data_IF_794432667099
#
_entry.id   IF_794432667099
#
_cell.length_a   1.000
_cell.length_b   1.000
_cell.length_c   1.000
_cell.angle_alpha   90.00
_cell.angle_beta   90.00
_cell.angle_gamma   90.00
#
_symmetry.space_group_name_H-M   'P 1'
#
loop_
_entity.id
_entity.type
_entity.pdbx_description
1 polymer ?
#
# COMPACT_ATOMS: atom_id res chain seq x y z
N UNK A 1 -6.64 -5.58 14.18
CA UNK A 1 -6.22 -4.95 13.09
C UNK A 1 -5.02 -5.78 12.58
N UNK A 2 -4.99 -5.74 11.41
CA UNK A 2 -3.55 -6.71 11.19
C UNK A 2 -2.34 -5.48 11.17
N UNK A 3 -1.06 -6.73 11.30
CA UNK A 3 -0.08 -5.75 11.20
C UNK A 3 0.29 -5.11 10.20
N UNK A 4 -0.01 -5.38 8.75
CA UNK A 4 0.51 -4.75 7.79
C UNK A 4 -0.25 -3.64 7.42
N UNK A 5 -1.91 -3.68 8.16
CA UNK A 5 -2.13 -2.11 7.47
C UNK A 5 -1.88 -1.29 8.52
N UNK A 6 -1.54 -1.34 10.11
CA UNK A 6 -0.72 -0.69 11.06
C UNK A 6 0.36 0.21 10.40
N UNK A 7 0.98 -0.97 9.89
CA UNK A 7 2.48 -0.42 9.54
C UNK A 7 2.24 0.82 8.08
N UNK A 8 1.36 -0.01 7.30
CA UNK A 8 1.00 1.05 6.47
C UNK A 8 0.49 2.24 6.33
N UNK A 9 -0.25 2.39 7.39
CA UNK A 9 -0.91 3.80 7.75
C UNK A 9 -0.01 4.41 8.28
N UNK A 10 1.30 4.30 8.73
CA UNK A 10 2.15 4.97 9.35
C UNK A 10 3.11 5.20 8.15
N UNK A 11 3.39 4.29 7.30
CA UNK A 11 4.15 4.68 6.28
C UNK A 11 3.22 6.12 5.36
N UNK A 12 1.99 6.09 5.04
CA UNK A 12 1.13 7.39 4.55
C UNK A 12 1.49 8.81 5.55
N UNK A 13 1.61 8.43 6.45
CA UNK A 13 1.56 9.39 7.37
C UNK A 13 2.52 10.16 7.33
N UNK A 14 3.83 9.27 7.56
CA UNK A 14 5.10 9.76 6.82
C UNK A 14 5.09 10.45 5.80
N UNK A 15 4.48 9.50 4.77
CA UNK A 15 4.45 10.18 3.33
C UNK A 15 3.30 11.67 3.10
N UNK A 16 2.65 12.44 4.17
CA UNK A 16 2.22 13.43 4.29
C UNK A 16 0.63 13.26 3.96
N UNK A 17 0.15 11.65 4.26
CA UNK A 17 -1.43 11.99 5.12
C UNK A 17 -1.81 12.43 6.01
N UNK A 18 -3.28 12.86 6.36
CA UNK A 18 -3.85 12.58 7.06
C UNK A 18 -4.08 11.11 7.84
N UNK A 19 -4.36 11.07 9.14
CA UNK A 19 -4.92 9.78 9.84
C UNK A 19 -6.34 9.16 8.39
N UNK A 20 -7.18 9.64 8.45
CA UNK A 20 -8.09 9.46 7.44
C UNK A 20 -7.78 8.95 5.96
N UNK A 21 -6.76 9.99 6.13
CA UNK A 21 -6.38 9.41 4.26
C UNK A 21 -5.63 8.09 4.30
N UNK A 22 -4.67 8.16 5.39
CA UNK A 22 -3.64 7.07 5.62
C UNK A 22 -4.63 5.53 5.87
N UNK A 23 -5.59 5.60 6.11
CA UNK A 23 -6.24 4.58 6.64
C UNK A 23 -7.71 3.89 5.41
N UNK A 24 -7.20 4.40 5.03
CA UNK A 24 -8.37 4.48 3.42
C UNK A 24 -6.97 3.83 2.54
N UNK A 25 -5.68 4.65 2.04
CA UNK A 25 -5.00 4.25 1.63
C UNK A 25 -4.40 2.92 1.96
N UNK A 26 -4.25 2.70 2.97
CA UNK A 26 -3.84 1.14 3.83
C UNK A 26 -4.96 0.32 3.36
N UNK A 27 -5.96 0.24 3.34
CA UNK A 27 -7.11 -0.70 3.20
C UNK A 27 -7.05 -0.55 1.60
N UNK A 28 -6.89 -0.18 0.85
CA UNK A 28 -6.78 0.46 -0.51
C UNK A 28 -5.58 -0.69 -1.26
N UNK A 29 -4.21 -0.04 -0.56
CA UNK A 29 -3.18 -0.75 -1.12
C UNK A 29 -2.86 -2.01 -0.58
N UNK A 30 -3.57 -2.67 0.83
CA UNK A 30 -3.67 -4.00 1.23
C UNK A 30 -4.50 -5.03 -0.36
N UNK A 31 -5.90 -4.13 -0.26
CA UNK A 31 -7.14 -5.02 -1.44
C UNK A 31 -6.10 -4.75 -2.85
N UNK A 32 -5.56 -3.57 -3.10
CA UNK A 32 -4.80 -4.25 -4.58
C UNK A 32 -3.61 -4.85 -4.52
N UNK A 33 -3.22 -4.94 -3.69
CA UNK A 33 -1.76 -6.17 -3.36
C UNK A 33 -2.35 -7.68 -3.32
N UNK A 34 -3.43 -7.84 -3.06
CA UNK A 34 -4.41 -9.31 -3.15
C UNK A 34 -4.97 -9.72 -4.43
N UNK A 35 -5.19 -8.56 -4.92
CA UNK A 35 -5.91 -8.79 -6.92
C UNK A 35 -4.76 -8.72 -7.33
N UNK A 36 -3.71 -7.93 -7.57
CA UNK A 36 -2.45 -8.26 -8.42
C UNK A 36 -1.55 -9.09 -8.11
N UNK A 37 -1.78 -9.93 -6.94
CA UNK A 37 -0.79 -11.00 -6.79
C UNK A 37 -1.92 -12.31 -7.10
N UNK A 38 -3.17 -12.24 -7.11
CA UNK A 38 -4.13 -13.16 -8.10
C UNK A 38 -3.84 -13.50 -9.86
N UNK A 39 -4.30 -11.87 -9.96
CA UNK A 39 -4.12 -11.34 -11.49
C UNK A 39 -3.15 -11.72 -11.97
N UNK A 40 -1.78 -11.55 -11.68
CA UNK A 40 -0.14 -11.66 -12.18
C UNK A 40 0.22 -13.01 -11.93
N UNK A 41 -0.49 -13.90 -11.01
CA UNK A 41 0.72 -14.87 -10.27
C UNK A 41 1.68 -14.27 -9.48
N UNK A 42 1.65 -13.40 -8.60
CA UNK A 42 2.37 -13.09 -7.98
C UNK A 42 2.57 -13.06 -6.01
N UNK A 43 3.41 -13.44 -5.51
CA UNK A 43 3.27 -13.22 -3.96
C UNK A 43 2.76 -12.15 -3.99
N UNK A 44 1.92 -12.16 -2.60
CA UNK A 44 1.24 -10.95 -1.60
C UNK A 44 2.59 -10.02 -1.67
N UNK A 45 3.48 -10.48 -1.35
CA UNK A 45 4.69 -9.47 -1.35
C UNK A 45 5.44 -9.15 -2.39
N UNK A 46 5.44 -9.33 -3.48
CA UNK A 46 5.95 -8.90 -4.56
C UNK A 46 4.66 -7.65 -5.01
N UNK A 47 3.55 -8.17 -4.94
CA UNK A 47 2.35 -7.75 -5.23
C UNK A 47 2.55 -5.86 -4.22
N UNK A 48 2.64 -6.22 -3.34
CA UNK A 48 2.73 -4.85 -2.20
C UNK A 48 4.13 -4.47 -2.78
N UNK A 49 5.13 -4.79 -2.58
CA UNK A 49 6.60 -4.12 -3.49
C UNK A 49 6.29 -3.35 -4.30
N UNK A 50 5.41 -3.41 -5.57
CA UNK A 50 5.12 -3.02 -6.68
C UNK A 50 4.90 -2.01 -6.73
N UNK A 51 3.60 -2.20 -5.96
CA UNK A 51 2.58 -0.69 -5.74
C UNK A 51 3.25 0.23 -4.84
N UNK A 52 3.78 0.06 -3.58
CA UNK A 52 4.39 0.85 -3.06
C UNK A 52 5.75 1.48 -4.09
N UNK A 53 6.26 0.89 -4.64
CA UNK A 53 7.05 1.39 -5.82
C UNK A 53 6.53 2.60 -6.53
N UNK A 54 5.72 1.95 -7.31
CA UNK A 54 4.40 3.04 -7.97
C UNK A 54 3.69 4.44 -7.03
N UNK A 55 3.69 4.08 -5.55
CA UNK A 55 3.76 5.08 -4.91
C UNK A 55 4.53 6.37 -4.90
N UNK A 56 5.19 5.95 -4.23
CA UNK A 56 6.97 6.26 -4.41
C UNK A 56 7.10 7.40 -5.79
N UNK A 57 7.03 6.73 -7.18
CA UNK A 57 7.73 7.02 -8.36
C UNK A 57 6.56 8.72 -8.66
N UNK A 58 5.39 7.75 -8.41
CA UNK A 58 4.13 8.79 -8.25
C UNK A 58 4.27 10.41 -7.22
N UNK A 59 4.87 9.82 -6.86
CA UNK A 59 5.08 11.28 -5.84
C UNK A 59 6.57 12.38 -5.90
N UNK A 60 7.31 11.68 -6.46
CA UNK A 60 8.77 12.29 -7.35
C UNK A 60 8.43 12.92 -8.58
N UNK A 61 7.36 13.16 -8.69
CA UNK A 61 7.07 13.84 -10.03
C UNK A 61 6.61 15.09 -9.79
#
# INVERSE_FOLDING_TARGET
MDIREEQLIEFFKKSGANEEQARVMSRQMVRRATQLATERGWSEVQAMQHLLKLFLEARGQ
#
